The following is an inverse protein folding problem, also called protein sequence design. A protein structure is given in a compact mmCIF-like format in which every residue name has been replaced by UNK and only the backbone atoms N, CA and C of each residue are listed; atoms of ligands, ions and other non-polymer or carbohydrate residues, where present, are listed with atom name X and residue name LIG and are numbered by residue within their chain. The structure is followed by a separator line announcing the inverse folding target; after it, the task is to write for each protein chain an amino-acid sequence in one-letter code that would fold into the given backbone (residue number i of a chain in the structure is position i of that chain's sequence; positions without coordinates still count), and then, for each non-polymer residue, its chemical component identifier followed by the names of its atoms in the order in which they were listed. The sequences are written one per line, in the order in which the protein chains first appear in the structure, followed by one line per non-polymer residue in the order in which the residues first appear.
data_IF_553315110575
#
_entry.id   IF_553315110575
#
_cell.length_a   1.000
_cell.length_b   1.000
_cell.length_c   1.000
_cell.angle_alpha   90.00
_cell.angle_beta   90.00
_cell.angle_gamma   90.00
#
_symmetry.space_group_name_H-M   'P 1'
#
loop_
_entity.id
_entity.type
_entity.pdbx_description
1 polymer ?
#
# COMPACT_ATOMS: atom_id res chain seq x y z
N UNK A 1 4.15 -24.96 -17.09
CA UNK A 1 3.08 -26.17 -17.40
C UNK A 1 3.75 -26.69 -18.68
N UNK A 2 4.54 -27.78 -18.47
CA UNK A 2 5.17 -28.71 -19.43
C UNK A 2 4.19 -29.40 -20.49
N UNK A 3 4.44 -29.18 -21.58
CA UNK A 3 3.72 -29.84 -22.96
C UNK A 3 4.46 -31.15 -22.59
N UNK A 4 3.51 -32.16 -23.00
CA UNK A 4 3.78 -33.70 -23.33
C UNK A 4 5.46 -33.98 -24.16
N UNK A 5 5.77 -33.20 -25.21
CA UNK A 5 7.03 -33.12 -25.23
C UNK A 5 8.03 -33.02 -24.41
N UNK A 6 7.91 -31.73 -23.77
CA UNK A 6 8.89 -30.98 -22.71
C UNK A 6 8.92 -32.08 -21.82
N UNK A 7 8.08 -32.88 -21.34
CA UNK A 7 8.34 -33.67 -20.44
C UNK A 7 9.13 -35.14 -20.63
N UNK A 8 8.77 -35.28 -21.75
CA UNK A 8 9.80 -36.70 -22.24
C UNK A 8 11.19 -35.95 -22.57
N UNK A 9 11.60 -34.57 -23.18
CA UNK A 9 13.00 -33.73 -22.67
C UNK A 9 13.78 -33.68 -21.47
N UNK A 10 12.67 -33.63 -20.70
CA UNK A 10 13.12 -33.09 -19.34
C UNK A 10 13.67 -34.87 -18.71
N UNK A 11 12.81 -35.60 -19.19
CA UNK A 11 12.96 -37.49 -18.52
C UNK A 11 14.58 -37.38 -19.15
N UNK A 12 14.97 -36.94 -20.25
CA UNK A 12 16.57 -37.18 -21.19
C UNK A 12 17.20 -36.40 -20.56
N UNK A 13 16.92 -35.14 -20.07
CA UNK A 13 17.57 -33.95 -19.52
C UNK A 13 18.04 -34.82 -17.92
N UNK A 14 17.02 -35.34 -17.57
CA UNK A 14 17.44 -36.08 -15.71
C UNK A 14 18.32 -36.83 -16.32
N UNK A 15 18.42 -37.99 -17.24
CA UNK A 15 19.02 -39.26 -17.19
C UNK A 15 20.72 -38.37 -17.55
N UNK A 16 20.61 -37.85 -18.72
CA UNK A 16 22.31 -37.32 -18.87
C UNK A 16 22.66 -36.49 -17.62
N UNK A 17 21.81 -35.76 -17.07
CA UNK A 17 22.21 -35.23 -15.58
C UNK A 17 22.77 -35.82 -14.46
N UNK A 18 21.92 -36.81 -14.27
CA UNK A 18 22.83 -38.12 -13.45
C UNK A 18 23.64 -38.35 -13.74
N UNK A 19 23.81 -38.98 -15.14
CA UNK A 19 24.87 -39.42 -15.81
C UNK A 19 26.62 -38.41 -15.36
N UNK A 20 26.40 -37.51 -15.84
CA UNK A 20 27.31 -36.22 -15.81
C UNK A 20 27.79 -36.11 -14.38
N UNK A 21 26.95 -36.43 -13.15
CA UNK A 21 27.16 -36.51 -11.95
C UNK A 21 27.70 -37.42 -11.46
N UNK A 22 27.97 -38.64 -12.34
CA UNK A 22 28.47 -39.99 -11.43
C UNK A 22 27.36 -40.86 -11.21
N UNK A 23 26.34 -40.80 -11.55
CA UNK A 23 24.89 -41.50 -11.10
C UNK A 23 24.20 -42.11 -12.27
N UNK A 24 23.52 -43.31 -12.45
CA UNK A 24 22.74 -43.36 -13.01
C UNK A 24 21.12 -43.27 -12.58
N UNK A 25 20.27 -42.93 -13.17
CA UNK A 25 18.91 -42.64 -12.94
C UNK A 25 18.19 -43.56 -14.13
N UNK A 26 17.18 -44.58 -13.70
CA UNK A 26 16.36 -44.68 -14.25
C UNK A 26 15.27 -43.98 -15.14
N UNK A 27 15.28 -44.60 -16.46
CA UNK A 27 13.63 -43.90 -17.36
C UNK A 27 12.73 -43.81 -16.25
N UNK A 28 11.90 -44.80 -15.40
CA UNK A 28 10.82 -44.77 -14.55
C UNK A 28 11.13 -43.45 -13.65
N UNK A 29 12.75 -43.40 -12.98
CA UNK A 29 12.64 -42.35 -11.66
C UNK A 29 12.82 -41.47 -12.28
N UNK A 30 13.27 -40.85 -13.49
CA UNK A 30 13.40 -39.73 -14.41
C UNK A 30 12.04 -39.43 -14.51
N UNK A 31 10.94 -40.46 -14.91
CA UNK A 31 9.13 -40.08 -15.16
C UNK A 31 8.51 -39.38 -14.18
N UNK A 32 8.91 -40.28 -12.84
CA UNK A 32 8.24 -39.49 -11.56
C UNK A 32 8.96 -38.15 -11.03
N UNK A 33 10.14 -37.88 -11.60
CA UNK A 33 11.08 -36.75 -10.85
C UNK A 33 10.34 -35.53 -12.24
N UNK A 34 9.88 -35.95 -13.42
CA UNK A 34 9.73 -34.78 -14.28
C UNK A 34 8.29 -35.13 -14.23
N UNK A 35 7.28 -35.43 -13.83
CA UNK A 35 5.76 -35.51 -13.44
C UNK A 35 5.51 -34.74 -12.03
N UNK A 36 6.73 -34.84 -10.65
CA UNK A 36 6.46 -33.65 -9.50
C UNK A 36 6.90 -32.30 -9.98
N UNK A 37 7.63 -32.27 -10.92
CA UNK A 37 8.74 -30.86 -11.73
C UNK A 37 7.70 -30.16 -12.74
N UNK A 38 6.11 -30.92 -13.11
CA UNK A 38 6.08 -30.24 -14.08
C UNK A 38 4.97 -29.05 -14.02
N UNK A 39 4.82 -28.37 -13.30
CA UNK A 39 3.83 -26.89 -12.43
C UNK A 39 5.14 -25.87 -12.78
N UNK A 40 6.52 -26.32 -13.27
CA UNK A 40 7.89 -25.18 -13.40
C UNK A 40 7.83 -24.84 -14.96
N UNK A 41 8.63 -24.00 -14.98
CA UNK A 41 8.85 -23.62 -16.63
C UNK A 41 9.85 -24.76 -17.13
N UNK A 42 10.07 -24.42 -18.45
CA UNK A 42 11.41 -25.57 -19.08
C UNK A 42 12.39 -24.78 -18.54
N UNK A 43 13.06 -23.03 -18.56
CA UNK A 43 13.38 -22.41 -18.30
C UNK A 43 13.94 -22.44 -16.89
N UNK A 44 13.12 -22.54 -16.20
CA UNK A 44 13.39 -22.78 -14.55
C UNK A 44 14.42 -24.53 -14.35
N UNK A 45 13.70 -25.09 -14.78
CA UNK A 45 14.39 -26.42 -15.10
C UNK A 45 15.66 -26.63 -15.45
N UNK A 46 16.11 -26.24 -16.75
CA UNK A 46 17.33 -26.13 -17.29
C UNK A 46 18.19 -25.30 -16.32
N UNK A 47 17.95 -24.35 -15.44
CA UNK A 47 18.82 -23.68 -14.80
C UNK A 47 19.43 -24.72 -13.23
N UNK A 48 18.14 -25.26 -13.12
CA UNK A 48 18.07 -26.10 -11.66
C UNK A 48 19.18 -27.29 -12.20
N UNK A 49 19.07 -27.82 -13.37
CA UNK A 49 20.02 -29.01 -13.55
C UNK A 49 21.36 -28.40 -13.79
N UNK A 50 21.37 -27.49 -14.44
CA UNK A 50 22.76 -26.68 -14.68
C UNK A 50 23.45 -26.48 -13.43
N UNK A 51 23.12 -25.90 -12.55
CA UNK A 51 23.37 -25.74 -11.13
C UNK A 51 23.75 -26.95 -10.25
N UNK A 52 22.73 -27.89 -10.17
CA UNK A 52 22.90 -28.95 -9.73
C UNK A 52 24.14 -29.52 -10.52
N UNK A 53 24.83 -29.83 -11.71
CA UNK A 53 25.73 -30.43 -12.22
C UNK A 53 27.28 -29.54 -11.38
N UNK A 54 26.58 -28.25 -10.74
CA UNK A 54 28.16 -27.73 -11.02
C UNK A 54 28.44 -27.48 -9.32
N UNK A 55 27.45 -27.58 -8.60
CA UNK A 55 26.92 -27.29 -6.91
C UNK A 55 26.96 -28.37 -6.05
N UNK A 56 26.50 -29.47 -6.60
CA UNK A 56 25.79 -30.74 -6.04
C UNK A 56 26.71 -31.45 -5.62
N UNK A 57 27.34 -31.92 -4.46
CA UNK A 57 28.20 -33.02 -4.41
C UNK A 57 27.44 -34.28 -3.70
N UNK A 58 27.64 -35.31 -5.15
CA UNK A 58 26.31 -36.49 -4.82
C UNK A 58 25.40 -36.79 -5.78
N UNK A 59 24.42 -37.68 -5.62
CA UNK A 59 23.72 -38.21 -7.00
C UNK A 59 22.55 -37.13 -7.21
N UNK A 60 21.90 -36.87 -8.04
CA UNK A 60 20.75 -35.86 -8.71
C UNK A 60 19.29 -36.63 -7.66
N UNK A 61 18.38 -35.59 -7.09
CA UNK A 61 17.70 -36.17 -6.36
C UNK A 61 16.63 -34.76 -6.58
N UNK A 62 15.30 -35.21 -6.87
CA UNK A 62 14.16 -34.26 -6.60
C UNK A 62 14.69 -33.01 -5.58
N UNK A 63 15.17 -33.56 -4.64
CA UNK A 63 15.55 -32.21 -3.46
C UNK A 63 16.47 -31.64 -3.85
N UNK A 64 17.32 -31.83 -4.90
CA UNK A 64 18.40 -31.11 -5.01
C UNK A 64 18.03 -30.48 -6.03
N UNK A 65 17.13 -30.62 -7.07
CA UNK A 65 16.34 -29.79 -7.81
C UNK A 65 15.65 -28.75 -7.37
N UNK A 66 15.01 -29.05 -6.50
CA UNK A 66 14.07 -28.50 -5.93
C UNK A 66 14.64 -27.26 -5.09
N UNK A 67 16.11 -27.10 -4.56
CA UNK A 67 16.62 -26.63 -3.59
C UNK A 67 17.02 -25.66 -4.88
N UNK A 68 17.94 -25.85 -6.10
CA UNK A 68 18.11 -24.96 -6.87
C UNK A 68 17.37 -24.47 -7.39
N UNK A 69 16.03 -24.43 -7.73
CA UNK A 69 14.87 -23.55 -8.01
C UNK A 69 14.71 -22.60 -6.77
N UNK A 70 14.94 -23.18 -5.26
CA UNK A 70 13.66 -22.25 -4.50
C UNK A 70 14.99 -20.97 -4.06
N UNK A 71 16.39 -21.61 -4.65
CA UNK A 71 17.74 -20.22 -4.81
C UNK A 71 17.36 -19.07 -5.20
N UNK A 72 16.51 -19.59 -5.94
CA UNK A 72 16.37 -18.36 -7.29
C UNK A 72 14.66 -18.20 -7.62
N UNK A 73 14.23 -18.63 -6.76
CA UNK A 73 12.83 -18.05 -6.93
C UNK A 73 12.47 -16.92 -6.37
N UNK A 74 13.08 -15.83 -5.93
CA UNK A 74 13.12 -14.20 -5.89
C UNK A 74 12.66 -14.09 -4.50
N UNK A 75 12.56 -14.79 -3.40
CA UNK A 75 11.76 -14.65 -2.62
C UNK A 75 12.91 -14.04 -1.26
N UNK A 76 12.51 -13.07 -0.43
CA UNK A 76 13.47 -12.49 0.18
C UNK A 76 13.86 -13.16 1.35
N UNK A 77 15.06 -13.95 2.37
CA UNK A 77 15.39 -14.33 3.08
C UNK A 77 14.51 -14.04 4.71
N UNK A 78 14.46 -14.63 5.55
CA UNK A 78 13.83 -14.50 6.69
C UNK A 78 13.96 -12.95 7.58
N UNK A 79 15.35 -12.51 7.47
CA UNK A 79 15.73 -11.63 8.87
C UNK A 79 15.68 -10.06 7.55
N UNK A 80 15.38 -10.67 6.01
CA UNK A 80 15.35 -9.26 5.26
C UNK A 80 14.00 -9.39 4.95
N UNK A 81 12.77 -10.07 5.05
CA UNK A 81 11.33 -10.42 5.02
C UNK A 81 10.62 -9.55 5.96
N UNK A 82 11.24 -10.24 7.44
CA UNK A 82 11.22 -8.73 8.50
C UNK A 82 11.62 -7.87 8.81
N UNK A 83 12.63 -7.34 7.75
CA UNK A 83 13.20 -5.72 8.17
C UNK A 83 12.08 -4.91 6.58
N UNK A 84 11.73 -5.70 6.05
CA UNK A 84 10.46 -5.31 4.85
C UNK A 84 9.33 -4.59 5.96
N UNK A 85 9.03 -5.90 6.59
CA UNK A 85 7.41 -5.99 6.98
C UNK A 85 7.61 -4.44 7.94
N UNK A 86 8.44 -4.49 8.91
CA UNK A 86 9.20 -3.48 9.80
C UNK A 86 8.95 -1.80 9.13
N UNK A 87 9.73 -2.22 8.09
CA UNK A 87 9.30 -0.65 7.06
C UNK A 87 7.97 -0.14 6.89
N UNK A 88 7.16 -1.56 6.87
CA UNK A 88 5.71 -1.17 6.42
C UNK A 88 4.74 -0.95 7.88
N UNK A 89 5.45 -0.62 8.69
CA UNK A 89 4.35 -0.65 10.22
C UNK A 89 4.46 1.20 9.66
N UNK A 90 5.27 1.96 9.47
CA UNK A 90 4.82 3.22 9.32
C UNK A 90 4.36 3.43 8.16
N UNK A 91 2.82 4.27 8.36
CA UNK A 91 1.40 4.40 7.16
C UNK A 91 2.55 5.30 6.27
N UNK A 92 3.39 6.21 6.51
CA UNK A 92 3.83 7.04 5.52
C UNK A 92 4.67 6.58 5.04
N UNK A 93 5.20 5.32 5.24
CA UNK A 93 6.41 4.27 4.30
C UNK A 93 5.87 3.55 3.13
N UNK A 94 5.98 3.82 1.65
CA UNK A 94 5.63 2.78 0.88
C UNK A 94 6.89 1.79 0.74
N UNK A 95 6.50 0.58 0.55
CA UNK A 95 7.70 -1.05 0.94
C UNK A 95 7.10 -1.88 -0.43
N UNK A 96 7.76 -1.95 -1.18
CA UNK A 96 7.78 -3.23 -2.23
C UNK A 96 8.11 -4.31 -1.30
N UNK A 97 6.79 -5.24 -1.15
CA UNK A 97 6.76 -6.88 -0.35
C UNK A 97 6.26 -7.89 -1.38
N UNK A 98 6.13 -8.98 -0.69
CA UNK A 98 5.58 -10.03 -0.90
C UNK A 98 4.41 -10.61 -0.56
N UNK A 99 3.23 -11.23 -0.76
CA UNK A 99 2.45 -11.96 -0.73
C UNK A 99 2.73 -12.46 0.71
N UNK A 100 3.32 -13.54 0.92
CA UNK A 100 3.71 -14.24 2.05
C UNK A 100 4.35 -13.03 3.31
N UNK A 101 5.36 -11.96 3.16
CA UNK A 101 5.46 -10.90 4.05
C UNK A 101 4.27 -10.38 4.13
N UNK A 102 2.90 -9.77 3.41
CA UNK A 102 2.19 -9.04 4.36
C UNK A 102 0.86 -10.24 4.63
N UNK A 103 0.96 -11.42 4.71
CA UNK A 103 0.40 -12.27 5.15
C UNK A 103 0.66 -12.41 6.44
N UNK A 104 2.22 -13.44 7.02
CA UNK A 104 2.93 -12.65 7.65
C UNK A 104 2.96 -11.97 8.79
N UNK A 105 3.21 -10.21 8.42
CA UNK A 105 2.95 -9.28 9.01
C UNK A 105 1.45 -9.68 9.99
N UNK A 106 0.41 -9.63 8.91
CA UNK A 106 -0.71 -9.84 9.88
C UNK A 106 -1.35 -10.58 10.57
N UNK A 107 -0.72 -12.19 10.98
CA UNK A 107 -0.43 -13.11 11.57
C UNK A 107 0.71 -12.52 13.22
N UNK A 108 1.35 -11.79 12.69
CA UNK A 108 2.30 -10.94 14.07
C UNK A 108 2.01 -9.42 14.07
N UNK A 109 0.66 -9.03 13.70
CA UNK A 109 0.11 -7.74 13.88
C UNK A 109 -0.23 -7.34 15.87
N UNK A 110 -1.24 -8.32 15.85
CA UNK A 110 -1.55 -8.44 17.63
C UNK A 110 -0.95 -8.44 18.24
N UNK A 111 0.58 -9.40 18.11
CA UNK A 111 1.69 -9.08 18.95
C UNK A 111 2.49 -7.64 19.19
N UNK A 112 2.39 -7.54 17.67
CA UNK A 112 3.57 -6.01 17.88
C UNK A 112 2.68 -4.75 17.93
N UNK A 113 1.61 -4.90 17.97
CA UNK A 113 0.36 -3.71 18.63
C UNK A 113 0.60 -3.21 20.05
N UNK A 114 0.61 -4.41 21.24
CA UNK A 114 1.05 -4.63 22.49
C UNK A 114 2.61 -3.95 22.50
N UNK A 115 3.53 -3.62 21.77
CA UNK A 115 4.97 -3.48 21.70
C UNK A 115 5.86 -4.33 21.91
N UNK A 116 5.46 -6.12 21.62
CA UNK A 116 6.31 -6.96 22.12
C UNK A 116 6.80 -6.91 20.64
N UNK A 117 8.16 -6.43 20.49
CA UNK A 117 8.77 -6.47 19.34
C UNK A 117 9.95 -8.18 18.86
N UNK A 118 9.95 -8.73 20.27
CA UNK A 118 10.79 -10.10 20.06
C UNK A 118 9.75 -11.03 19.73
N UNK A 119 8.38 -11.09 20.35
CA UNK A 119 7.04 -11.84 20.18
C UNK A 119 6.47 -11.96 18.51
N UNK A 120 6.53 -10.42 18.11
CA UNK A 120 5.81 -10.08 16.82
C UNK A 120 6.99 -10.97 15.61
N UNK A 121 8.28 -10.52 15.87
CA UNK A 121 9.55 -11.16 15.06
C UNK A 121 9.15 -12.92 15.46
N UNK A 122 9.38 -13.35 16.33
CA UNK A 122 9.26 -15.31 16.63
C UNK A 122 7.82 -15.25 15.71
N UNK A 123 6.58 -14.86 15.52
CA UNK A 123 5.03 -14.83 15.20
C UNK A 123 5.51 -14.50 14.12
N UNK A 124 5.82 -13.72 13.08
CA UNK A 124 6.12 -13.03 11.38
C UNK A 124 7.28 -14.69 11.29
N UNK A 125 8.53 -14.44 11.58
CA UNK A 125 9.12 -15.65 11.35
C UNK A 125 8.47 -17.18 11.13
N UNK A 126 7.49 -17.46 12.02
CA UNK A 126 6.99 -18.68 12.04
C UNK A 126 5.92 -18.94 11.01
N UNK A 127 5.07 -17.66 10.73
CA UNK A 127 4.14 -17.33 9.58
C UNK A 127 4.78 -17.31 8.26
N UNK A 128 5.84 -16.69 8.13
CA UNK A 128 6.74 -16.40 7.12
C UNK A 128 7.01 -17.79 6.45
N UNK A 129 7.71 -18.56 7.15
CA UNK A 129 8.14 -19.80 6.37
C UNK A 129 7.19 -20.46 6.50
N UNK A 130 6.01 -20.56 6.96
CA UNK A 130 4.64 -21.75 6.59
C UNK A 130 3.93 -20.98 5.36
N UNK A 131 3.99 -19.83 4.85
CA UNK A 131 3.57 -19.41 3.68
C UNK A 131 4.13 -19.58 2.33
N UNK A 132 5.91 -19.36 2.52
CA UNK A 132 6.93 -19.48 1.80
C UNK A 132 6.97 -21.00 1.33
N UNK A 133 7.01 -22.03 2.78
CA UNK A 133 6.75 -23.13 2.16
C UNK A 133 5.23 -23.66 1.15
N UNK A 134 4.09 -23.18 1.71
CA UNK A 134 3.01 -23.44 0.96
C UNK A 134 3.26 -22.94 -0.69
N UNK A 135 3.63 -21.82 -1.02
CA UNK A 135 3.75 -21.38 -2.13
C UNK A 135 4.82 -22.25 -2.77
N UNK A 136 5.42 -22.36 -2.27
CA UNK A 136 7.01 -23.21 -3.19
C UNK A 136 5.78 -24.80 -3.62
N UNK A 137 5.45 -25.31 -2.41
CA UNK A 137 4.81 -26.81 -2.69
C UNK A 137 3.68 -26.86 -3.78
N UNK A 138 2.61 -25.64 -3.62
CA UNK A 138 2.08 -25.13 -5.55
C UNK A 138 2.86 -24.58 -6.26
N UNK A 139 3.89 -24.53 -6.17
CA UNK A 139 4.95 -24.07 -7.44
C UNK A 139 4.60 -22.30 -7.68
N UNK A 140 3.67 -21.76 -6.89
CA UNK A 140 3.57 -20.16 -6.68
C UNK A 140 4.88 -19.52 -7.20
N UNK A 141 5.06 -18.52 -8.01
CA UNK A 141 6.13 -17.69 -8.93
C UNK A 141 5.71 -16.47 -7.39
N UNK A 142 6.86 -15.61 -6.70
CA UNK A 142 6.91 -14.52 -6.19
C UNK A 142 5.93 -13.74 -6.79
N UNK A 143 5.22 -12.66 -6.12
CA UNK A 143 4.73 -12.20 -6.18
C UNK A 143 5.07 -10.48 -5.86
N UNK A 144 5.80 -9.67 -6.08
CA UNK A 144 6.21 -8.58 -5.41
C UNK A 144 5.51 -7.45 -5.66
N UNK A 145 4.72 -6.87 -4.75
CA UNK A 145 3.66 -5.84 -4.90
C UNK A 145 4.40 -4.33 -4.37
N UNK A 146 3.26 -3.55 -4.43
CA UNK A 146 3.71 -2.06 -3.79
C UNK A 146 2.35 -1.91 -2.92
N UNK A 147 2.83 -1.93 -1.43
CA UNK A 147 2.26 -1.31 -0.47
C UNK A 147 2.46 0.36 -0.57
N UNK A 148 1.29 1.15 -0.31
CA UNK A 148 1.41 2.64 -0.90
C UNK A 148 1.62 3.65 0.23
N UNK A 149 2.38 3.98 0.84
CA UNK A 149 2.44 5.10 2.02
C UNK A 149 2.06 6.47 1.79
N UNK A 150 1.48 7.04 2.69
CA UNK A 150 0.90 8.53 2.27
C UNK A 150 1.56 9.36 1.62
N UNK A 151 3.28 9.36 1.77
CA UNK A 151 4.08 10.22 1.30
C UNK A 151 5.00 9.85 0.27
N UNK A 152 4.49 11.31 -0.64
CA UNK A 152 4.50 11.21 -2.20
C UNK A 152 6.15 10.94 -2.57
N UNK A 153 6.85 11.39 -1.70
CA UNK A 153 8.42 12.05 -1.93
C UNK A 153 9.01 10.29 -1.63
N UNK A 154 9.02 9.97 -0.64
CA UNK A 154 8.97 8.79 0.13
C UNK A 154 8.59 7.50 -0.85
N UNK A 155 7.54 7.44 -2.12
CA UNK A 155 6.97 6.18 -2.98
C UNK A 155 7.73 6.52 -3.78
N UNK A 156 8.81 7.39 -4.54
CA UNK A 156 9.41 7.20 -5.41
C UNK A 156 10.89 6.71 -4.87
N UNK A 157 11.51 6.84 -3.78
CA UNK A 157 12.39 6.65 -3.52
C UNK A 157 12.56 5.10 -3.32
N UNK A 158 10.92 4.41 -2.85
CA UNK A 158 10.89 3.57 -2.40
C UNK A 158 11.02 2.28 -3.69
N UNK A 159 10.41 2.97 -4.67
CA UNK A 159 10.30 2.67 -6.24
C UNK A 159 11.52 2.09 -7.10
N UNK A 160 12.46 3.15 -6.72
CA UNK A 160 13.36 2.93 -7.42
C UNK A 160 14.07 1.88 -6.88
N UNK A 161 14.40 1.99 -5.25
CA UNK A 161 15.16 1.24 -4.72
C UNK A 161 14.53 -0.21 -4.85
N UNK A 162 13.42 -0.58 -4.80
CA UNK A 162 12.91 -2.15 -5.09
C UNK A 162 13.33 -2.16 -6.70
N UNK A 163 13.53 -1.73 -7.26
CA UNK A 163 14.38 -1.92 -8.69
C UNK A 163 15.73 -2.19 -8.71
N UNK A 164 16.27 -1.21 -8.21
CA UNK A 164 18.33 -1.55 -7.85
C UNK A 164 17.74 -2.78 -7.23
N UNK A 165 17.26 -3.20 -6.38
CA UNK A 165 17.25 -4.48 -5.52
C UNK A 165 16.85 -5.58 -6.57
N UNK A 166 16.41 -5.34 -7.94
CA UNK A 166 15.71 -6.28 -8.87
C UNK A 166 14.27 -6.81 -7.93
N UNK A 167 13.55 -6.29 -7.31
CA UNK A 167 12.53 -7.20 -6.99
C UNK A 167 11.61 -6.92 -7.86
N UNK A 168 11.52 -5.87 -8.50
CA UNK A 168 10.48 -5.50 -9.37
C UNK A 168 11.29 -5.04 -11.11
N UNK A 169 10.90 -5.24 -11.98
CA UNK A 169 11.26 -4.75 -13.37
C UNK A 169 11.37 -3.50 -13.66
N UNK A 170 12.72 -2.87 -13.93
CA UNK A 170 12.61 -1.56 -14.03
C UNK A 170 11.87 -0.61 -14.95
N UNK A 171 11.39 -1.26 -16.22
CA UNK A 171 10.39 -0.78 -16.66
C UNK A 171 8.99 -0.62 -15.92
N UNK A 172 9.06 -1.61 -15.05
CA UNK A 172 7.71 -1.62 -14.14
C UNK A 172 8.03 -0.59 -13.47
N UNK A 173 8.91 -0.38 -12.58
CA UNK A 173 9.16 0.78 -12.07
C UNK A 173 9.14 2.45 -12.78
N UNK A 174 9.67 2.21 -13.39
CA UNK A 174 9.39 3.84 -14.69
C UNK A 174 7.62 3.88 -14.76
N UNK A 175 7.14 2.68 -14.81
CA UNK A 175 5.52 3.00 -15.34
C UNK A 175 4.91 3.26 -13.71
N UNK A 176 5.23 2.60 -12.97
CA UNK A 176 4.88 3.01 -11.79
C UNK A 176 5.18 4.83 -11.30
N UNK A 177 5.75 5.13 -11.37
CA UNK A 177 6.62 6.49 -10.91
C UNK A 177 6.06 7.32 -11.47
N UNK A 178 5.85 7.28 -13.18
CA UNK A 178 4.93 8.01 -14.13
C UNK A 178 3.13 7.95 -13.92
N UNK A 179 2.77 7.15 -13.49
CA UNK A 179 1.41 6.49 -13.13
C UNK A 179 1.05 7.93 -11.39
N UNK A 180 2.26 7.75 -10.62
CA UNK A 180 2.42 8.50 -9.59
C UNK A 180 2.79 10.08 -9.41
N UNK A 181 3.24 10.17 -10.62
CA UNK A 181 3.89 11.57 -10.81
C UNK A 181 2.37 12.56 -11.60
N UNK A 182 2.12 12.98 -10.31
CA UNK A 182 1.24 13.62 -10.10
C UNK A 182 1.81 15.26 -10.41
N UNK A 183 1.10 16.18 -11.51
CA UNK A 183 1.55 17.70 -11.50
C UNK A 183 1.91 17.98 -9.68
N UNK A 184 3.08 18.50 -9.68
CA UNK A 184 3.21 19.16 -8.53
C UNK A 184 2.51 20.01 -7.99
N UNK A 185 1.75 20.15 -6.49
CA UNK A 185 0.74 20.70 -6.24
C UNK A 185 1.04 22.90 -6.74
N UNK A 186 0.54 22.98 -7.65
CA UNK A 186 0.85 24.94 -8.36
C UNK A 186 1.44 25.31 -6.99
N UNK A 187 1.64 26.49 -7.35
CA UNK A 187 1.62 27.75 -6.57
C UNK A 187 0.20 28.57 -5.93
N UNK A 188 -0.59 28.02 -7.00
CA UNK A 188 -1.76 28.65 -7.23
C UNK A 188 -2.60 27.68 -5.72
N UNK A 189 -2.32 26.24 -6.05
CA UNK A 189 -2.98 25.48 -5.37
C UNK A 189 -2.60 25.68 -3.92
N UNK A 190 -1.33 25.86 -3.74
CA UNK A 190 -0.95 26.00 -1.99
C UNK A 190 -1.58 27.55 -1.52
N UNK A 191 -1.83 28.39 -2.39
CA UNK A 191 -2.90 29.90 -2.33
C UNK A 191 -3.92 29.64 -1.55
N UNK A 192 -4.74 28.57 -2.70
CA UNK A 192 -5.81 27.77 -2.02
C UNK A 192 -6.15 26.82 -1.09
N UNK A 193 -5.30 26.65 -0.85
CA UNK A 193 -5.68 25.63 0.50
C UNK A 193 -4.64 26.57 1.40
N UNK A 194 -3.91 27.40 1.28
CA UNK A 194 -3.83 28.28 2.36
C UNK A 194 -4.57 29.28 2.84
N UNK A 195 -6.45 28.90 2.20
CA UNK A 195 -7.08 30.48 2.57
C UNK A 195 -8.08 29.09 3.57
N UNK A 196 -7.79 28.08 3.84
CA UNK A 196 -8.71 26.86 4.76
C UNK A 196 -7.52 26.89 5.89
N UNK A 197 -6.22 26.72 5.96
CA UNK A 197 -5.08 26.49 7.30
C UNK A 197 -4.68 27.86 7.36
N UNK A 198 -4.85 28.96 6.99
CA UNK A 198 -4.23 29.75 7.40
C UNK A 198 -2.63 30.25 6.57
N UNK A 199 -1.83 29.53 6.04
CA UNK A 199 -0.38 29.52 5.55
C UNK A 199 -0.34 30.04 4.11
N UNK A 200 0.43 31.18 4.28
CA UNK A 200 0.50 32.19 3.14
C UNK A 200 1.33 31.43 2.02
N UNK A 201 0.78 31.23 0.89
CA UNK A 201 1.62 31.28 -0.62
C UNK A 201 1.32 32.66 -1.59
N UNK A 202 1.97 32.69 -2.33
CA UNK A 202 1.94 33.64 -3.63
C UNK A 202 1.82 33.33 -4.36
N UNK A 203 0.21 33.68 -4.78
CA UNK A 203 -0.71 33.08 -6.45
C UNK A 203 0.04 34.14 -7.13
N UNK A 204 -0.67 32.88 -8.70
CA UNK A 204 -0.46 34.31 -9.96
C UNK A 204 -1.05 35.08 -10.04
N UNK A 205 -1.06 35.95 -10.85
CA UNK A 205 -1.87 37.20 -10.92
C UNK A 205 -3.45 37.22 -11.35
N UNK A 206 -3.54 36.05 -12.03
CA UNK A 206 -4.99 35.52 -12.14
C UNK A 206 -6.09 34.92 -11.10
N UNK A 207 -5.04 34.39 -10.23
CA UNK A 207 -5.68 34.01 -9.31
C UNK A 207 -6.07 34.65 -7.83
N UNK A 208 -4.82 35.37 -7.49
CA UNK A 208 -4.62 36.47 -7.04
C UNK A 208 -6.16 37.91 -6.97
N UNK A 209 -6.65 38.04 -8.61
CA UNK A 209 -7.38 38.71 -8.97
C UNK A 209 -8.84 37.85 -8.48
N UNK A 210 -8.74 36.75 -8.73
CA UNK A 210 -10.07 35.75 -8.75
C UNK A 210 -10.49 35.65 -6.93
N UNK A 211 -9.50 35.51 -6.47
CA UNK A 211 -9.68 35.99 -4.85
C UNK A 211 -9.88 37.18 -4.45
N UNK A 212 -9.31 38.54 -4.91
CA UNK A 212 -10.25 40.08 -4.24
C UNK A 212 -11.23 39.59 -4.80
N UNK A 213 -11.85 39.03 -6.34
CA UNK A 213 -13.00 39.48 -6.40
C UNK A 213 -13.95 39.02 -5.31
N UNK A 214 -13.89 36.90 -5.29
CA UNK A 214 -14.40 36.75 -4.38
C UNK A 214 -13.94 37.00 -2.39
N UNK A 215 -13.23 37.69 -2.59
CA UNK A 215 -13.13 38.45 -0.85
C UNK A 215 -14.22 39.49 -1.00
N UNK A 216 -14.30 40.48 -2.27
CA UNK A 216 -14.91 41.59 -1.98
C UNK A 216 -16.65 41.18 -1.87
N UNK A 217 -16.54 40.16 -2.80
CA UNK A 217 -18.37 39.42 -3.10
C UNK A 217 -18.70 38.75 -1.54
N UNK A 218 -17.93 37.82 -0.67
CA UNK A 218 -17.78 37.50 0.57
C UNK A 218 -18.54 38.93 1.45
N UNK A 219 -17.52 40.06 1.41
CA UNK A 219 -17.79 41.12 2.42
C UNK A 219 -19.06 41.41 2.15
N UNK A 220 -19.16 41.81 1.20
CA UNK A 220 -20.56 42.81 0.46
C UNK A 220 -22.00 41.57 1.22
N UNK A 221 -21.84 40.41 0.91
CA UNK A 221 -22.92 39.26 1.13
C UNK A 221 -22.87 39.31 2.98
N UNK A 222 -21.32 39.32 3.42
CA UNK A 222 -21.65 39.50 5.07
C UNK A 222 -21.80 40.93 5.37
N UNK A 223 -22.03 41.86 5.18
CA UNK A 223 -22.47 43.44 5.32
C UNK A 223 -24.33 43.40 5.06
N UNK A 224 -24.41 42.95 4.02
CA UNK A 224 -26.03 42.73 3.57
C UNK A 224 -26.19 41.35 4.98
N UNK A 225 -25.97 40.50 5.37
CA UNK A 225 -26.33 39.53 6.15
C UNK A 225 -26.44 40.27 7.31
N UNK A 226 -25.59 41.00 8.08
CA UNK A 226 -25.88 41.93 9.04
C UNK A 226 -26.78 42.63 9.21
N UNK A 227 -26.60 43.86 8.21
CA UNK A 227 -27.58 44.21 8.07
C UNK A 227 -28.80 43.60 7.88
N UNK A 228 -29.51 42.67 7.34
CA UNK A 228 -30.93 42.07 7.65
C UNK A 228 -30.91 41.10 8.67
N UNK A 229 -29.68 41.00 9.25
CA UNK A 229 -29.97 40.43 11.02
C UNK A 229 -30.28 41.79 11.74
N UNK A 230 -29.52 43.15 11.46
CA UNK A 230 -30.05 44.26 12.34
C UNK A 230 -31.12 44.84 12.09
N UNK A 231 -31.74 44.86 11.13
CA UNK A 231 -32.98 45.04 10.99
C UNK A 231 -34.08 44.35 11.37
N UNK A 232 -33.72 42.91 11.53
CA UNK A 232 -34.70 42.01 12.55
C UNK A 232 -34.53 42.03 13.86
N UNK A 233 -33.29 42.40 14.29
CA UNK A 233 -32.96 42.71 15.69
C UNK A 233 -34.48 44.22 15.84
N UNK A 234 -33.75 45.05 15.36
CA UNK A 234 -34.27 46.48 15.54
C UNK A 234 -35.98 46.32 15.74
N UNK A 235 -37.32 44.94 15.06
CA UNK A 235 -38.21 44.69 14.40
C UNK A 235 -38.58 44.04 15.58
N UNK A 236 -37.91 42.75 15.96
CA UNK A 236 -38.32 42.75 17.38
C UNK A 236 -38.38 42.93 18.40
N UNK A 237 -37.11 44.21 18.84
CA UNK A 237 -37.27 45.15 19.66
C UNK A 237 -38.39 45.92 20.27
N UNK A 238 -38.93 46.35 19.03
CA UNK A 238 -40.32 47.40 19.23
C UNK A 238 -41.46 46.42 19.54
N UNK A 239 -41.59 45.39 18.73
CA UNK A 239 -42.41 44.18 18.98
C UNK A 239 -42.41 43.92 20.69
N UNK A 240 -41.35 43.65 20.75
CA UNK A 240 -41.13 43.34 22.06
C UNK A 240 -41.75 44.62 23.29
N UNK A 241 -41.20 45.97 22.75
CA UNK A 241 -41.51 47.21 23.44
C UNK A 241 -43.01 47.44 23.41
N UNK A 242 -43.59 46.93 22.02
CA UNK A 242 -45.35 47.65 21.94
C UNK A 242 -45.83 46.51 22.85
N UNK A 243 -45.14 45.31 23.20
CA UNK A 243 -46.04 44.03 23.78
C UNK A 243 -46.05 44.95 25.62
N UNK A 244 -44.89 44.80 25.78
CA UNK A 244 -44.87 45.31 26.97
C UNK A 244 -45.76 46.50 27.49
N UNK A 245 -45.85 47.53 26.48
CA UNK A 245 -46.78 49.18 26.72
C UNK A 245 -48.02 48.32 26.90
N UNK A 246 -48.63 47.15 25.60
CA UNK A 246 -49.80 46.81 26.05
C UNK A 246 -49.96 46.28 27.46
N UNK A 247 -48.96 45.60 28.17
CA UNK A 247 -49.20 44.40 29.21
C UNK A 247 -49.21 45.34 30.66
N UNK A 248 -48.32 46.76 30.69
CA UNK A 248 -48.50 47.65 31.28
C UNK A 248 -49.65 48.51 31.64
N UNK A 249 -50.64 48.93 30.34
CA UNK A 249 -51.90 49.44 30.23
C UNK A 249 -52.96 48.22 31.21
N UNK A 250 -52.96 47.37 30.51
CA UNK A 250 -53.96 45.84 31.20
C UNK A 250 -54.05 46.03 32.31
N UNK A 251 -52.49 45.89 32.91
CA UNK A 251 -52.56 46.01 34.40
C UNK A 251 -53.03 46.88 35.06
N UNK A 252 -52.62 48.48 34.71
CA UNK A 252 -53.44 49.76 35.30
C UNK A 252 -54.86 49.61 35.07
N UNK A 253 -56.11 48.91 34.22
CA UNK A 253 -57.00 48.26 34.17
C UNK A 253 -57.69 47.69 35.10
N UNK A 254 -56.57 46.89 34.88
CA UNK A 254 -57.51 45.65 36.33
C UNK A 254 -57.22 46.23 37.39
N UNK A 255 -56.14 47.10 37.75
CA UNK A 255 -55.78 47.88 39.13
C UNK A 255 -56.49 48.56 39.39
N UNK A 256 -57.24 49.62 38.23
CA UNK A 256 -58.39 50.09 38.14
C UNK A 256 -60.11 49.56 38.47
N UNK A 257 -60.36 48.51 38.27
CA UNK A 257 -61.32 47.84 38.50
C UNK A 257 -61.21 46.81 39.73
N UNK A 258 -60.48 46.90 39.99
CA UNK A 258 -60.02 45.90 41.47
C UNK A 258 -59.90 46.98 42.61
N UNK A 259 -60.56 48.29 42.56
CA UNK A 259 -60.56 49.55 43.38
C UNK A 259 -61.78 49.91 43.37
N UNK A 260 -62.87 49.12 42.73
CA UNK A 260 -64.07 49.76 42.78
C UNK A 260 -64.78 48.47 43.42
#
# INVERSE_FOLDING_TARGET
MLSSADKLGLVDALCATAEAMGSTLSATAAAMIANDLELYDVGTLIDALQACRREVAGKLSLQAILQRIEVKDGRPGRDEAWAIALASNDEFDTVVMTDEIQLALNAARPVLDVGDKIGARMAFLSAYDRFVTGARTNAQAVNWHISLGFDAGRRVAAINKAAELQRIPQERAQLLIADMSHEPVTEDGRAIAGLLTGTVAKPSANVAQKLRELKQAMHLQNTKRKLVEAHRRRRQRRDLNERVIKHLAAVEELQKRGAS
#
